data_IF_940389750210
#
_entry.id   IF_940389750210
#
_cell.length_a   1.000
_cell.length_b   1.000
_cell.length_c   1.000
_cell.angle_alpha   90.00
_cell.angle_beta   90.00
_cell.angle_gamma   90.00
#
_symmetry.space_group_name_H-M   'P 1'
#
loop_
_entity.id
_entity.type
_entity.pdbx_description
1 polymer ?
#
# COMPACT_ATOMS: atom_id res chain seq x y z
N UNK A 1 -32.02 -20.10 -0.05
CA UNK A 1 -30.87 -20.68 -0.88
C UNK A 1 -29.40 -19.95 0.06
N UNK A 2 -28.53 -20.78 0.01
CA UNK A 2 -26.99 -20.44 0.37
C UNK A 2 -26.12 -19.78 -0.56
N UNK A 3 -25.99 -18.58 -0.10
CA UNK A 3 -24.86 -17.65 -1.38
C UNK A 3 -23.76 -19.00 -1.58
N UNK A 4 -23.72 -18.71 -2.78
CA UNK A 4 -22.69 -19.57 -4.00
C UNK A 4 -21.27 -19.10 -3.12
N UNK A 5 -20.02 -19.52 -3.48
CA UNK A 5 -18.66 -19.53 -2.71
C UNK A 5 -18.17 -18.03 -3.60
N UNK A 6 -18.63 -17.50 -3.98
CA UNK A 6 -18.06 -16.64 -5.15
C UNK A 6 -18.69 -15.07 -4.88
N UNK A 7 -19.80 -14.80 -3.77
CA UNK A 7 -20.49 -14.01 -3.70
C UNK A 7 -19.77 -13.39 -1.82
N UNK A 8 -19.26 -11.84 -2.22
CA UNK A 8 -19.37 -11.36 -0.72
C UNK A 8 -20.43 -11.92 0.26
N UNK A 9 -20.64 -12.85 1.37
CA UNK A 9 -21.48 -12.98 2.24
C UNK A 9 -21.45 -11.92 3.36
N UNK A 10 -20.79 -10.88 3.50
CA UNK A 10 -21.16 -9.68 4.38
C UNK A 10 -21.79 -8.52 3.77
N UNK A 11 -22.85 -8.05 5.11
CA UNK A 11 -23.66 -7.43 4.70
C UNK A 11 -23.19 -5.62 5.53
N UNK A 12 -22.53 -4.89 4.52
CA UNK A 12 -22.29 -3.22 5.16
C UNK A 12 -23.73 -2.73 5.21
N UNK A 13 -23.89 -2.26 6.81
CA UNK A 13 -24.96 -1.57 7.11
C UNK A 13 -24.45 -0.17 7.32
N UNK A 14 -23.55 0.22 7.86
CA UNK A 14 -23.14 1.45 7.99
C UNK A 14 -21.32 1.45 7.87
N UNK A 15 -20.96 2.59 6.96
CA UNK A 15 -19.42 2.69 6.94
C UNK A 15 -18.85 4.45 8.18
N UNK A 16 -18.17 4.47 8.94
CA UNK A 16 -17.82 5.38 9.19
C UNK A 16 -16.65 5.82 9.12
N UNK A 17 -15.84 7.10 8.34
CA UNK A 17 -14.46 7.41 8.26
C UNK A 17 -14.29 8.09 10.02
N UNK A 18 -13.17 7.48 10.61
CA UNK A 18 -12.35 7.51 11.91
C UNK A 18 -11.51 8.58 12.30
N UNK A 19 -10.32 8.31 10.72
CA UNK A 19 -9.15 9.03 10.74
C UNK A 19 -9.11 9.05 9.08
N UNK A 20 -8.49 10.42 8.81
CA UNK A 20 -7.89 10.45 7.48
C UNK A 20 -6.74 11.12 7.57
N UNK A 21 -5.91 10.55 6.69
CA UNK A 21 -4.59 11.69 5.78
C UNK A 21 -3.90 11.78 5.04
N UNK A 22 -3.31 11.69 4.50
CA UNK A 22 -3.02 11.77 3.20
C UNK A 22 -2.51 10.91 2.45
N UNK A 23 -2.31 9.49 3.62
CA UNK A 23 -1.74 8.18 3.13
C UNK A 23 -2.85 7.12 3.31
N UNK A 24 -3.45 7.27 4.33
CA UNK A 24 -4.40 6.36 4.77
C UNK A 24 -6.05 6.70 4.76
N UNK A 25 -7.11 6.84 5.25
CA UNK A 25 -8.58 6.14 5.89
C UNK A 25 -8.91 5.26 6.17
N UNK A 26 -8.72 5.70 7.56
CA UNK A 26 -10.03 4.73 8.61
C UNK A 26 -10.94 4.66 8.87
N UNK A 27 -12.01 3.33 8.22
CA UNK A 27 -13.17 3.00 8.27
C UNK A 27 -13.49 2.23 9.49
N UNK A 28 -14.41 2.97 10.60
CA UNK A 28 -15.41 1.78 10.92
C UNK A 28 -16.91 1.10 10.45
N UNK A 29 -16.78 -0.04 10.20
CA UNK A 29 -17.76 -0.57 9.58
C UNK A 29 -18.74 -1.27 10.35
N UNK A 30 -19.93 -1.05 10.79
CA UNK A 30 -21.45 -2.08 11.75
C UNK A 30 -21.61 -2.77 10.08
N UNK A 31 -21.59 -3.98 10.64
CA UNK A 31 -22.00 -4.99 8.99
C UNK A 31 -22.61 -6.65 10.13
N UNK A 32 -23.37 -7.51 9.02
CA UNK A 32 -23.67 -8.32 9.23
C UNK A 32 -22.51 -9.68 8.76
N UNK A 33 -22.23 -10.44 9.49
CA UNK A 33 -21.43 -11.53 8.83
C UNK A 33 -22.06 -12.71 8.33
N UNK A 34 -21.58 -13.56 7.78
CA UNK A 34 -21.96 -14.66 7.01
C UNK A 34 -23.30 -15.50 7.87
N UNK A 35 -23.41 -15.58 9.06
CA UNK A 35 -24.23 -16.38 9.86
C UNK A 35 -25.22 -15.07 10.27
N UNK A 36 -25.65 -13.89 9.16
CA UNK A 36 -26.59 -12.81 10.12
C UNK A 36 -26.34 -11.98 11.42
N UNK A 37 -25.30 -12.14 12.14
CA UNK A 37 -25.02 -11.76 13.05
C UNK A 37 -23.94 -10.68 13.41
N UNK A 38 -24.90 -9.52 13.74
CA UNK A 38 -24.06 -8.29 14.08
C UNK A 38 -22.20 -7.98 14.27
N UNK A 39 -21.15 -7.46 13.76
CA UNK A 39 -19.96 -7.66 13.90
C UNK A 39 -19.60 -5.73 13.39
N UNK A 40 -18.42 -5.65 14.26
CA UNK A 40 -18.02 -4.34 14.30
C UNK A 40 -16.39 -4.52 13.53
N UNK A 41 -16.25 -3.66 12.38
CA UNK A 41 -15.14 -4.01 11.64
C UNK A 41 -14.03 -2.73 11.10
N UNK A 42 -13.10 -2.94 11.37
CA UNK A 42 -11.55 -1.59 11.14
C UNK A 42 -11.06 -1.94 10.10
N UNK A 43 -11.19 -1.10 9.13
CA UNK A 43 -10.76 -1.39 7.49
C UNK A 43 -9.87 0.15 7.34
N UNK A 44 -8.47 -0.26 6.84
CA UNK A 44 -7.55 0.67 6.51
C UNK A 44 -7.74 0.72 5.04
N UNK A 45 -7.87 1.27 4.48
CA UNK A 45 -7.87 1.94 2.98
C UNK A 45 -6.80 3.00 2.95
N UNK A 46 -5.49 2.55 2.28
CA UNK A 46 -4.63 3.03 1.80
C UNK A 46 -4.84 3.86 0.35
N UNK A 47 -4.34 5.40 -0.10
CA UNK A 47 -4.53 5.72 -0.84
C UNK A 47 -3.51 5.60 -1.65
N UNK A 48 -2.58 5.01 -2.03
CA UNK A 48 -1.48 4.64 -2.88
C UNK A 48 -0.90 3.02 -3.03
N UNK A 49 -0.58 1.83 -3.76
CA UNK A 49 -0.59 1.47 -3.79
C UNK A 49 1.34 1.10 -3.39
N UNK A 50 1.77 0.12 -3.02
CA UNK A 50 2.86 0.15 -2.71
C UNK A 50 3.77 -1.22 -3.95
N UNK A 51 4.78 -0.53 -4.45
CA UNK A 51 5.22 -0.82 -5.59
C UNK A 51 6.60 -1.49 -4.73
N UNK A 52 6.85 -2.27 -5.29
CA UNK A 52 8.25 -3.05 -4.77
C UNK A 52 9.32 -3.53 -6.48
N UNK A 53 10.74 -3.43 -6.19
CA UNK A 53 10.87 -3.96 -7.41
C UNK A 53 12.31 -4.81 -6.82
N UNK A 54 12.37 -5.56 -7.48
CA UNK A 54 13.46 -6.84 -7.73
C UNK A 54 14.16 -7.06 -8.59
N UNK A 55 15.61 -6.06 -9.01
CA UNK A 55 16.42 -6.36 -10.04
C UNK A 55 17.19 -6.99 -9.85
N UNK A 56 17.20 -8.03 -11.00
CA UNK A 56 18.17 -9.29 -10.83
C UNK A 56 19.33 -8.76 -11.83
N UNK A 57 20.35 -9.15 -11.95
CA UNK A 57 21.65 -8.67 -12.49
C UNK A 57 21.55 -10.11 -13.54
N UNK A 58 22.28 -10.36 -14.28
CA UNK A 58 23.20 -11.22 -15.28
C UNK A 58 23.63 -12.24 -14.10
N UNK A 59 24.70 -12.18 -13.24
CA UNK A 59 25.02 -13.24 -12.16
C UNK A 59 23.87 -13.72 -11.04
N UNK A 60 22.67 -13.15 -11.37
CA UNK A 60 21.43 -13.68 -10.38
C UNK A 60 21.32 -13.05 -9.26
N UNK A 61 21.96 -11.83 -8.73
CA UNK A 61 22.17 -11.32 -7.55
C UNK A 61 21.26 -9.86 -7.81
N UNK A 62 20.78 -9.03 -6.60
CA UNK A 62 19.65 -8.55 -6.33
C UNK A 62 20.53 -7.09 -5.08
N UNK A 63 19.74 -5.92 -5.48
CA UNK A 63 20.33 -5.00 -4.71
C UNK A 63 19.15 -4.78 -3.41
N UNK A 64 19.81 -4.46 -2.48
CA UNK A 64 18.94 -4.40 -1.05
C UNK A 64 19.18 -2.54 -0.69
N UNK A 65 18.30 -1.88 -0.33
CA UNK A 65 18.32 -0.71 0.62
C UNK A 65 18.29 -0.83 1.80
N UNK A 66 18.83 -0.39 3.14
CA UNK A 66 19.21 -0.24 4.16
C UNK A 66 18.82 1.26 4.57
N UNK A 67 17.33 0.96 5.44
CA UNK A 67 16.83 2.47 5.83
C UNK A 67 15.87 2.08 7.06
N UNK A 68 15.90 3.21 7.99
CA UNK A 68 15.54 3.32 9.44
C UNK A 68 13.92 3.43 9.23
N UNK A 69 13.34 2.97 9.62
CA UNK A 69 11.75 2.84 9.63
C UNK A 69 11.28 3.88 10.59
N UNK A 70 10.57 5.00 10.85
CA UNK A 70 9.87 5.42 12.02
C UNK A 70 8.96 4.81 13.12
N UNK A 71 7.67 4.29 11.84
CA UNK A 71 6.92 3.08 12.57
C UNK A 71 6.98 2.04 13.47
N UNK A 72 8.01 1.27 13.40
CA UNK A 72 8.37 0.37 13.31
C UNK A 72 9.54 0.36 14.26
N UNK A 73 10.10 1.83 14.50
CA UNK A 73 11.47 2.40 15.02
C UNK A 73 12.94 1.32 15.33
N UNK A 74 13.03 1.11 13.73
CA UNK A 74 14.29 -0.20 13.62
C UNK A 74 15.17 -0.03 12.21
N UNK A 75 16.02 -0.46 12.50
CA UNK A 75 17.08 -0.35 10.66
C UNK A 75 16.55 -1.66 10.17
N UNK A 76 16.35 -1.14 8.68
CA UNK A 76 15.60 -2.72 8.25
C UNK A 76 16.81 -2.56 6.94
N UNK A 77 16.94 -3.89 6.33
CA UNK A 77 17.44 -4.27 4.75
C UNK A 77 15.90 -4.57 4.00
N UNK A 78 15.99 -4.10 2.77
CA UNK A 78 14.54 -3.85 2.08
C UNK A 78 15.00 -3.90 0.54
N UNK A 79 13.72 -4.30 0.11
CA UNK A 79 14.18 -4.06 -2.01
C UNK A 79 13.80 -2.93 -1.96
N UNK A 80 14.10 -2.32 -2.65
CA UNK A 80 13.44 -0.65 -3.48
C UNK A 80 12.28 -0.47 -3.45
N UNK A 81 11.82 0.13 -2.92
CA UNK A 81 9.95 0.31 -3.10
C UNK A 81 9.58 1.99 -2.59
N UNK A 82 8.58 1.96 -3.82
CA UNK A 82 7.95 3.39 -3.28
C UNK A 82 6.01 3.25 -3.59
N UNK A 83 5.89 4.43 -3.42
CA UNK A 83 4.21 4.54 -3.48
C UNK A 83 4.08 5.06 -4.82
N UNK A 84 2.35 4.92 -5.21
CA UNK A 84 1.80 5.13 -6.46
C UNK A 84 0.62 5.15 -6.43
N UNK A 85 -0.10 5.97 -7.71
CA UNK A 85 -1.76 5.77 -7.63
C UNK A 85 -2.03 4.61 -7.55
N UNK A 86 -3.82 4.58 -7.65
CA UNK A 86 -4.19 3.47 -7.38
C UNK A 86 -4.85 3.26 -8.73
N UNK A 87 -5.05 4.34 -9.71
CA UNK A 87 -5.61 3.89 -11.18
C UNK A 87 -4.03 3.60 -12.75
N UNK A 88 -3.02 3.62 -11.48
CA UNK A 88 -1.68 4.07 -12.60
C UNK A 88 -1.42 1.90 -12.42
N UNK A 89 -1.10 1.82 -13.88
CA UNK A 89 -0.17 0.23 -13.96
C UNK A 89 1.25 0.25 -13.25
N UNK A 90 1.51 -0.67 -12.40
CA UNK A 90 2.75 -0.44 -11.69
C UNK A 90 3.95 -0.48 -12.47
N UNK A 91 3.81 -0.94 -13.68
CA UNK A 91 5.09 -1.01 -14.88
C UNK A 91 4.79 -0.03 -15.55
N UNK A 92 4.08 0.76 -15.61
CA UNK A 92 3.72 2.16 -16.44
C UNK A 92 4.38 3.16 -15.19
N UNK A 93 4.82 3.25 -14.36
CA UNK A 93 4.79 4.21 -13.12
C UNK A 93 6.48 3.98 -13.73
N UNK A 94 7.05 2.38 -13.35
CA UNK A 94 8.50 2.11 -13.45
C UNK A 94 8.86 2.53 -14.37
N UNK A 95 8.35 2.36 -15.88
CA UNK A 95 9.43 2.88 -17.15
C UNK A 95 9.17 4.39 -16.99
N UNK A 96 7.73 5.28 -16.39
CA UNK A 96 8.24 6.66 -16.20
C UNK A 96 9.66 7.06 -15.32
N UNK A 97 9.57 6.64 -14.50
CA UNK A 97 10.54 6.91 -13.22
C UNK A 97 12.03 6.48 -14.02
N UNK A 98 11.81 5.23 -14.28
CA UNK A 98 13.32 5.02 -14.93
C UNK A 98 13.66 6.11 -15.55
N UNK A 99 13.06 6.75 -17.09
CA UNK A 99 13.13 7.79 -18.06
C UNK A 99 13.46 8.95 -17.43
N UNK A 100 13.05 8.98 -15.99
CA UNK A 100 13.76 10.78 -14.92
C UNK A 100 14.87 10.78 -14.51
N UNK A 101 15.43 9.60 -14.61
CA UNK A 101 17.53 9.62 -14.50
C UNK A 101 17.39 9.39 -12.72
N UNK A 102 18.33 8.44 -12.34
CA UNK A 102 18.86 8.32 -11.16
C UNK A 102 19.80 9.32 -10.79
N UNK A 103 18.59 9.98 -9.76
CA UNK A 103 18.83 10.86 -8.52
C UNK A 103 18.93 10.10 -7.44
N UNK A 104 19.85 9.93 -7.07
CA UNK A 104 20.19 9.49 -5.34
C UNK A 104 19.71 10.52 -4.89
N UNK A 105 19.00 11.13 -4.81
CA UNK A 105 18.18 11.76 -3.77
C UNK A 105 17.65 11.09 -2.46
N UNK A 106 17.95 11.76 -1.37
CA UNK A 106 18.53 10.67 -0.25
C UNK A 106 16.76 10.78 0.34
N UNK A 107 16.55 9.59 0.97
CA UNK A 107 15.27 9.32 1.26
C UNK A 107 14.30 9.98 2.09
N UNK A 108 13.84 11.07 1.51
CA UNK A 108 12.91 12.42 2.45
C UNK A 108 11.86 11.75 1.92
N UNK A 109 10.64 11.73 2.24
CA UNK A 109 9.21 11.04 2.10
C UNK A 109 8.83 12.79 2.20
N UNK A 110 8.72 13.16 0.53
CA UNK A 110 7.82 14.19 0.40
C UNK A 110 6.77 14.10 0.76
N UNK A 111 5.96 15.03 1.87
CA UNK A 111 5.07 15.63 2.85
C UNK A 111 3.59 15.61 1.72
N UNK A 112 3.96 15.74 0.72
CA UNK A 112 2.72 16.46 -0.34
C UNK A 112 2.17 15.19 -1.28
N UNK A 113 3.09 14.12 -1.25
CA UNK A 113 2.69 12.85 -1.81
C UNK A 113 3.79 11.38 -1.48
N UNK A 114 3.17 10.98 -0.79
CA UNK A 114 3.70 9.55 0.10
C UNK A 114 4.06 8.26 -0.81
N UNK A 115 5.25 8.99 -1.84
CA UNK A 115 6.30 8.33 -2.44
C UNK A 115 7.24 8.18 -1.81
N UNK A 116 8.09 7.29 -1.06
CA UNK A 116 9.59 7.37 -0.73
C UNK A 116 10.01 7.39 -1.89
N UNK A 117 11.23 8.44 -2.45
CA UNK A 117 11.69 8.57 -3.48
C UNK A 117 13.02 7.50 -3.49
N UNK A 118 13.02 7.10 -4.56
CA UNK A 118 14.26 6.58 -4.91
C UNK A 118 14.40 7.36 -6.43
#
# INVERSE_FOLDING_TARGET
MAPTKEENPWICQEKKTVFENPWIRVENHQVLNPAGKPAEYGKVCFKNRAIGILPIDEEGYTYLVGQYRYTTEGYSWEIPMGGGPLEEAPLARRQKRAKRGNRSDSGQLDPAHGSAYL
#
